data_IF_465714610900
#
_entry.id   IF_465714610900
#
_cell.length_a   1.000
_cell.length_b   1.000
_cell.length_c   1.000
_cell.angle_alpha   90.00
_cell.angle_beta   90.00
_cell.angle_gamma   90.00
#
_symmetry.space_group_name_H-M   'P 1'
#
loop_
_entity.id
_entity.type
_entity.pdbx_description
1 polymer ?
#
# COMPACT_ATOMS: atom_id res chain seq x y z
N UNK A 1 -0.41 62.03 53.61
CA UNK A 1 0.87 61.21 52.60
C UNK A 1 0.46 59.73 52.82
N UNK A 2 0.08 58.74 53.15
CA UNK A 2 -0.57 57.36 53.36
C UNK A 2 -1.07 57.45 52.47
N UNK A 3 -2.23 57.77 51.70
CA UNK A 3 -2.76 57.68 50.34
C UNK A 3 -2.09 57.61 49.11
N UNK A 4 -1.24 58.58 49.01
CA UNK A 4 -0.34 58.67 47.48
C UNK A 4 0.31 57.17 47.59
N UNK A 5 1.07 56.94 48.67
CA UNK A 5 1.99 55.88 48.58
C UNK A 5 1.22 54.08 47.90
N UNK A 6 0.04 54.07 48.41
CA UNK A 6 -1.42 53.08 48.50
C UNK A 6 -1.00 52.81 46.92
N UNK A 7 -1.64 54.38 46.42
CA UNK A 7 -1.75 54.09 44.75
C UNK A 7 -0.34 53.75 43.90
N UNK A 8 0.74 54.55 44.40
CA UNK A 8 1.51 54.32 43.72
C UNK A 8 2.04 52.03 43.30
N UNK A 9 2.14 51.85 44.59
CA UNK A 9 2.40 50.73 44.89
C UNK A 9 1.28 50.02 44.17
N UNK A 10 0.01 50.22 43.82
CA UNK A 10 -0.87 49.56 43.22
C UNK A 10 -1.05 49.56 42.02
N UNK A 11 -0.43 50.95 41.67
CA UNK A 11 0.20 51.07 39.85
C UNK A 11 1.45 49.99 39.29
N UNK A 12 2.03 50.33 40.66
CA UNK A 12 3.30 49.42 39.88
C UNK A 12 3.01 47.89 40.30
N UNK A 13 2.09 47.17 41.07
CA UNK A 13 1.78 45.89 41.28
C UNK A 13 1.20 45.61 40.03
N UNK A 14 0.10 46.45 38.96
CA UNK A 14 -0.49 46.67 38.15
C UNK A 14 0.43 46.35 36.77
N UNK A 15 1.61 47.04 36.79
CA UNK A 15 2.68 47.05 35.71
C UNK A 15 3.22 45.78 35.74
N UNK A 16 3.70 45.04 36.83
CA UNK A 16 4.44 43.77 37.22
C UNK A 16 3.70 42.79 36.30
N UNK A 17 2.05 42.47 36.99
CA UNK A 17 0.96 41.40 36.04
C UNK A 17 1.30 41.91 34.66
N UNK A 18 1.19 42.46 33.99
CA UNK A 18 0.96 43.02 32.70
C UNK A 18 2.55 42.48 31.69
N UNK A 19 3.74 42.47 32.35
CA UNK A 19 4.88 41.63 31.98
C UNK A 19 5.29 39.94 32.01
N UNK A 20 4.23 39.24 32.83
CA UNK A 20 4.32 38.07 32.89
C UNK A 20 3.14 38.11 32.11
N UNK A 21 3.76 37.81 30.61
CA UNK A 21 2.73 37.29 29.57
C UNK A 21 3.02 35.83 29.51
N UNK A 22 2.55 34.73 29.99
CA UNK A 22 2.99 33.24 29.90
C UNK A 22 2.94 32.99 28.37
N UNK A 23 4.68 32.94 27.77
CA UNK A 23 4.65 32.15 26.65
C UNK A 23 3.95 31.01 26.71
N UNK A 24 2.95 31.05 26.08
CA UNK A 24 1.96 29.82 25.73
C UNK A 24 3.06 29.35 24.62
N UNK A 25 3.57 27.62 25.33
CA UNK A 25 4.52 26.99 24.92
C UNK A 25 3.40 25.93 24.10
N UNK A 26 2.96 26.45 22.56
CA UNK A 26 2.51 25.64 22.02
C UNK A 26 3.36 24.07 21.55
N UNK A 27 2.92 23.11 22.68
CA UNK A 27 3.51 21.92 22.32
C UNK A 27 2.57 20.98 21.74
N UNK A 28 3.03 20.73 20.43
CA UNK A 28 2.17 20.31 19.00
C UNK A 28 1.98 18.63 19.80
N UNK A 29 0.42 18.72 19.85
CA UNK A 29 0.04 17.63 20.56
C UNK A 29 0.38 16.88 19.49
N UNK A 30 1.37 15.64 19.27
CA UNK A 30 1.45 14.77 18.14
C UNK A 30 0.40 13.85 18.74
N UNK A 31 -0.79 14.05 17.75
CA UNK A 31 -1.95 12.95 17.98
C UNK A 31 -1.17 11.61 17.81
N UNK A 32 -1.83 11.03 18.95
CA UNK A 32 -1.47 9.54 19.12
C UNK A 32 -1.19 8.66 18.12
N UNK A 33 -2.34 8.90 17.17
CA UNK A 33 -2.43 8.76 15.71
C UNK A 33 -1.28 8.98 14.93
N UNK A 34 -1.14 9.66 15.08
CA UNK A 34 0.36 10.42 13.63
C UNK A 34 1.57 9.76 14.36
N UNK A 35 1.77 9.34 15.59
CA UNK A 35 3.15 9.05 16.14
C UNK A 35 3.10 7.36 15.36
N UNK A 36 1.92 6.97 15.76
CA UNK A 36 1.88 5.30 15.43
C UNK A 36 2.03 4.99 13.87
N UNK A 37 1.09 6.07 13.39
CA UNK A 37 1.75 5.89 11.68
C UNK A 37 2.75 5.58 10.70
N UNK A 38 3.93 7.14 12.13
CA UNK A 38 5.08 7.06 11.76
C UNK A 38 5.71 5.87 12.21
N UNK A 39 5.77 5.17 13.12
CA UNK A 39 6.12 3.82 13.37
C UNK A 39 5.90 2.71 12.58
N UNK A 40 4.58 2.62 12.18
CA UNK A 40 4.82 1.57 11.04
C UNK A 40 5.09 2.01 9.63
N UNK A 41 5.11 3.14 9.31
CA UNK A 41 6.09 3.40 8.12
C UNK A 41 7.66 3.26 8.15
N UNK A 42 7.75 3.30 9.40
CA UNK A 42 8.95 2.99 9.52
C UNK A 42 9.79 1.84 10.08
N UNK A 43 8.74 0.80 10.52
CA UNK A 43 8.93 -0.46 10.28
C UNK A 43 9.11 -1.27 8.98
N UNK A 44 7.66 -0.74 8.66
CA UNK A 44 7.86 -1.68 7.01
C UNK A 44 7.91 -1.03 6.00
N UNK A 45 8.43 0.19 6.30
CA UNK A 45 8.52 0.71 4.62
C UNK A 45 7.19 1.78 4.33
N UNK A 46 6.07 1.44 4.85
CA UNK A 46 4.69 2.13 4.51
C UNK A 46 3.65 1.27 4.87
N UNK A 47 2.20 2.34 5.20
CA UNK A 47 1.53 1.96 5.81
C UNK A 47 0.12 2.49 5.03
N UNK A 48 -1.09 1.50 4.99
CA UNK A 48 -2.00 1.72 4.85
C UNK A 48 -3.06 2.27 5.41
N UNK A 49 -4.24 3.37 4.74
CA UNK A 49 -4.43 4.34 5.68
C UNK A 49 -5.97 4.30 4.60
N UNK A 50 -7.30 4.73 5.60
CA UNK A 50 -8.16 5.09 5.25
C UNK A 50 -8.82 6.42 5.17
N UNK A 51 -9.29 6.84 4.26
CA UNK A 51 -10.02 8.50 4.43
C UNK A 51 -11.08 8.42 3.79
N UNK A 52 -12.15 8.92 4.76
CA UNK A 52 -13.46 9.19 3.83
C UNK A 52 -13.27 10.70 3.29
N UNK A 53 -14.14 10.61 1.87
CA UNK A 53 -14.43 11.42 0.95
C UNK A 53 -15.53 12.05 0.48
N UNK A 54 -15.69 13.31 0.26
CA UNK A 54 -17.30 13.47 0.14
C UNK A 54 -17.49 14.03 -1.57
N UNK A 55 -16.39 14.13 -2.51
CA UNK A 55 -16.58 14.39 -3.60
C UNK A 55 -14.97 14.09 -4.67
N UNK A 56 -15.20 13.86 -5.75
CA UNK A 56 -14.04 14.17 -6.63
C UNK A 56 -13.00 14.57 -6.77
N UNK A 57 -13.18 16.38 -6.38
CA UNK A 57 -12.15 17.17 -6.27
C UNK A 57 -11.40 16.72 -4.93
N UNK A 58 -11.46 16.27 -3.72
CA UNK A 58 -10.75 15.42 -2.65
C UNK A 58 -9.77 14.70 -3.14
N UNK A 59 -10.28 13.52 -3.97
CA UNK A 59 -9.60 11.72 -4.54
C UNK A 59 -8.73 13.24 -5.46
N UNK A 60 -9.09 14.00 -6.69
CA UNK A 60 -8.28 14.08 -7.59
C UNK A 60 -6.75 14.80 -6.55
N UNK A 61 -7.17 15.78 -5.55
CA UNK A 61 -6.56 16.66 -4.70
C UNK A 61 -5.08 15.36 -4.02
N UNK A 62 -5.69 13.90 -3.51
CA UNK A 62 -5.02 13.47 -2.98
C UNK A 62 -3.84 12.40 -4.08
N UNK A 63 -4.47 12.39 -5.05
CA UNK A 63 -4.29 11.54 -6.20
C UNK A 63 -2.89 11.92 -6.53
N UNK A 64 -2.73 13.44 -6.63
CA UNK A 64 -1.65 14.15 -6.76
C UNK A 64 -0.12 14.23 -6.57
N UNK A 65 -0.80 13.85 -4.67
CA UNK A 65 0.85 13.73 -3.85
C UNK A 65 0.96 12.56 -3.02
N UNK A 66 -0.19 11.56 -3.61
CA UNK A 66 -0.12 10.58 -2.39
C UNK A 66 -0.92 8.92 -3.45
N UNK A 67 -0.28 8.10 -3.02
CA UNK A 67 -0.54 6.56 -3.83
C UNK A 67 -1.73 6.51 -3.37
N UNK A 68 -3.08 6.71 -4.17
CA UNK A 68 -4.29 5.51 -4.05
C UNK A 68 -4.52 4.68 -4.36
N UNK A 69 -4.53 3.57 -3.40
CA UNK A 69 -4.39 1.87 -4.11
C UNK A 69 -6.05 1.95 -4.46
N UNK A 70 -7.17 2.34 -3.74
CA UNK A 70 -8.59 2.25 -4.06
C UNK A 70 -9.39 3.01 -3.89
N UNK A 71 -10.95 2.79 -4.43
CA UNK A 71 -12.17 4.16 -3.67
C UNK A 71 -12.82 3.02 -3.79
N UNK A 72 -13.48 3.07 -2.60
CA UNK A 72 -15.00 2.28 -2.09
C UNK A 72 -15.34 2.92 -0.65
N UNK A 73 -16.50 2.73 -0.91
CA UNK A 73 -17.83 2.93 0.03
C UNK A 73 -17.62 3.85 0.77
N UNK A 74 -17.44 5.51 -0.40
CA UNK A 74 -17.11 6.58 -0.10
C UNK A 74 -15.99 6.78 1.51
N UNK A 75 -15.20 5.65 1.07
CA UNK A 75 -13.52 5.80 1.35
C UNK A 75 -12.69 5.19 0.69
N UNK A 76 -11.29 6.39 0.59
CA UNK A 76 -9.97 6.16 0.08
C UNK A 76 -9.17 5.35 0.72
N UNK A 77 -8.65 4.23 0.16
CA UNK A 77 -7.30 3.68 0.51
C UNK A 77 -6.02 4.44 0.07
N UNK A 78 -5.16 4.93 0.73
CA UNK A 78 -4.27 5.25 0.39
C UNK A 78 -2.70 4.78 0.86
N UNK A 79 -2.07 4.50 -0.19
CA UNK A 79 -0.72 3.71 0.59
C UNK A 79 0.69 5.13 0.61
N UNK A 80 0.74 4.94 2.73
CA UNK A 80 1.87 6.13 2.59
C UNK A 80 3.00 5.76 2.87
N UNK A 81 4.18 6.33 1.61
CA UNK A 81 5.03 5.63 1.88
C UNK A 81 6.25 6.70 2.86
N UNK A 82 7.31 6.46 3.48
CA UNK A 82 8.16 7.27 4.02
C UNK A 82 8.04 8.60 3.42
N UNK A 83 8.51 8.83 2.17
CA UNK A 83 8.48 9.88 1.46
C UNK A 83 7.25 11.35 1.39
N UNK A 84 6.22 10.74 1.56
CA UNK A 84 4.77 11.17 1.70
C UNK A 84 4.22 11.41 2.97
N UNK A 85 4.62 10.59 4.06
CA UNK A 85 3.88 10.64 5.32
C UNK A 85 3.93 11.66 6.25
N UNK A 86 5.12 13.10 6.28
CA UNK A 86 5.39 14.49 6.71
C UNK A 86 4.25 14.91 5.60
N UNK A 87 3.91 15.12 4.56
CA UNK A 87 2.74 15.67 3.62
C UNK A 87 1.50 15.24 4.18
N UNK A 88 1.30 14.02 4.30
CA UNK A 88 0.22 13.19 4.59
C UNK A 88 -0.63 13.64 6.01
N UNK A 89 0.42 13.97 6.76
CA UNK A 89 -0.21 14.56 8.38
C UNK A 89 -0.34 15.97 8.61
N UNK A 90 0.51 16.70 7.60
CA UNK A 90 0.43 18.26 7.59
C UNK A 90 -0.78 18.34 7.04
N UNK A 91 -1.87 17.74 6.41
CA UNK A 91 -2.92 17.77 5.75
C UNK A 91 -4.47 18.24 6.53
N UNK A 92 -4.21 17.07 7.85
CA UNK A 92 -4.54 17.39 9.02
C UNK A 92 -6.01 16.34 8.78
N UNK A 93 -6.44 15.85 7.72
CA UNK A 93 -7.49 14.82 7.31
C UNK A 93 -7.86 14.18 8.51
N UNK A 94 -8.88 13.34 8.22
CA UNK A 94 -9.20 12.18 9.41
C UNK A 94 -8.85 10.95 8.57
N UNK A 95 -8.34 10.32 9.13
CA UNK A 95 -8.20 8.53 8.49
C UNK A 95 -8.16 7.73 9.95
N UNK A 96 -8.11 6.17 8.93
CA UNK A 96 -7.99 4.88 9.77
C UNK A 96 -6.95 4.69 9.77
N UNK A 97 -6.35 3.81 10.20
CA UNK A 97 -4.85 3.10 9.61
C UNK A 97 -5.41 1.13 9.60
N UNK A 98 -5.13 1.23 8.59
CA UNK A 98 -5.43 -0.02 8.20
C UNK A 98 -4.08 -1.13 8.51
N UNK A 99 -4.82 -2.42 8.98
CA UNK A 99 -3.84 -2.99 9.86
C UNK A 99 -3.38 -3.67 8.56
N UNK A 100 -2.25 -4.21 8.60
CA UNK A 100 -1.90 -5.20 7.19
C UNK A 100 -2.33 -6.48 7.99
N UNK A 101 -2.47 -7.45 7.10
CA UNK A 101 -2.86 -8.90 7.38
C UNK A 101 -1.12 -9.45 7.65
N UNK A 102 -1.53 -10.25 8.81
CA UNK A 102 -0.31 -10.94 9.10
C UNK A 102 0.78 -11.63 8.52
N UNK A 103 1.64 -11.22 7.98
CA UNK A 103 2.53 -12.53 7.40
C UNK A 103 2.48 -13.43 6.72
N UNK A 104 1.68 -14.44 8.05
CA UNK A 104 1.80 -15.76 7.96
C UNK A 104 0.72 -16.60 7.15
N UNK A 105 -0.19 -15.66 6.33
CA UNK A 105 -1.15 -15.42 5.33
C UNK A 105 -0.66 -15.89 4.14
N UNK A 106 0.54 -15.68 3.65
CA UNK A 106 1.20 -15.93 2.47
C UNK A 106 1.99 -16.87 2.31
N UNK A 107 1.71 -17.68 1.75
CA UNK A 107 2.50 -19.54 1.43
C UNK A 107 2.84 -19.70 0.31
N UNK A 108 4.47 -19.25 -0.17
CA UNK A 108 4.88 -19.73 -0.75
C UNK A 108 5.65 -21.47 -0.64
N UNK A 109 5.90 -21.90 -1.84
CA UNK A 109 5.73 -23.45 -2.24
C UNK A 109 7.26 -23.67 -1.99
N UNK A 110 7.64 -24.29 -0.93
CA UNK A 110 9.28 -24.70 -1.09
C UNK A 110 9.72 -25.96 -1.63
N UNK A 111 8.80 -26.40 -2.40
CA UNK A 111 9.29 -27.67 -3.50
C UNK A 111 7.89 -26.95 -5.04
N UNK A 112 8.22 -27.90 -5.81
CA UNK A 112 7.28 -27.98 -7.10
C UNK A 112 6.38 -29.19 -6.73
N UNK A 113 6.62 -30.01 -5.89
CA UNK A 113 5.54 -31.10 -5.36
C UNK A 113 4.35 -30.46 -5.26
N UNK A 114 4.82 -29.48 -4.30
CA UNK A 114 4.04 -28.83 -2.95
C UNK A 114 2.95 -27.46 -3.57
N UNK A 115 4.04 -27.11 -5.13
CA UNK A 115 3.29 -26.29 -5.53
C UNK A 115 1.81 -26.46 -6.30
N UNK A 116 2.11 -27.69 -6.91
CA UNK A 116 1.37 -29.08 -7.63
C UNK A 116 -0.32 -28.99 -6.28
N UNK A 117 -0.20 -29.13 -5.20
CA UNK A 117 -1.12 -28.79 -4.31
C UNK A 117 -2.03 -27.57 -4.36
N UNK A 118 -1.85 -26.44 -5.34
CA UNK A 118 -2.54 -25.16 -5.18
C UNK A 118 -2.58 -24.80 -4.56
N UNK A 119 -2.20 -24.68 -2.84
CA UNK A 119 -2.66 -24.51 -1.62
C UNK A 119 -1.53 -23.12 -1.41
N UNK A 120 -0.45 -22.99 -2.81
CA UNK A 120 0.23 -22.30 -1.84
C UNK A 120 1.29 -21.38 -3.74
N UNK A 121 1.98 -20.50 -3.44
CA UNK A 121 2.25 -19.64 -4.63
C UNK A 121 3.60 -20.57 -4.84
N UNK A 122 3.67 -20.83 -6.34
CA UNK A 122 4.98 -20.95 -7.03
C UNK A 122 5.82 -19.65 -7.15
N UNK A 123 7.14 -19.86 -6.95
CA UNK A 123 8.59 -19.18 -7.61
C UNK A 123 8.41 -19.46 -9.17
N UNK A 124 8.97 -18.78 -9.62
CA UNK A 124 9.27 -18.88 -11.21
C UNK A 124 9.81 -20.06 -11.65
N UNK A 125 10.72 -20.42 -10.87
CA UNK A 125 11.42 -21.71 -11.26
C UNK A 125 10.76 -22.92 -11.25
N UNK A 126 9.83 -22.86 -10.03
CA UNK A 126 8.90 -23.83 -10.08
C UNK A 126 7.27 -23.75 -10.97
N UNK A 127 7.27 -22.29 -11.64
CA UNK A 127 6.27 -22.31 -12.27
C UNK A 127 6.86 -22.76 -13.78
N UNK A 128 8.16 -22.30 -14.03
CA UNK A 128 8.95 -23.28 -15.35
C UNK A 128 8.97 -24.38 -15.02
N UNK A 129 9.45 -25.20 -14.05
CA UNK A 129 9.17 -26.87 -14.34
C UNK A 129 7.64 -27.49 -14.53
N UNK A 130 6.72 -26.48 -13.61
CA UNK A 130 5.48 -27.43 -14.23
C UNK A 130 4.97 -27.24 -15.52
N UNK A 131 4.83 -25.90 -16.08
CA UNK A 131 5.05 -25.89 -17.21
C UNK A 131 5.67 -26.57 -18.25
N UNK A 132 6.72 -27.36 -17.55
CA UNK A 132 7.41 -28.19 -19.14
C UNK A 132 7.17 -29.57 -18.59
N UNK A 133 6.56 -29.83 -17.44
CA UNK A 133 5.99 -31.08 -16.71
C UNK A 133 4.41 -31.36 -17.53
N UNK A 134 3.85 -30.69 -17.62
CA UNK A 134 2.63 -30.72 -18.35
C UNK A 134 2.75 -30.99 -19.38
N UNK A 135 3.60 -30.73 -21.03
CA UNK A 135 4.07 -30.79 -22.08
C UNK A 135 4.82 -32.04 -22.25
N UNK A 136 5.39 -32.38 -21.20
CA UNK A 136 6.28 -33.63 -21.37
C UNK A 136 4.98 -34.95 -20.59
N UNK A 137 4.22 -34.76 -19.98
CA UNK A 137 3.02 -35.54 -19.39
C UNK A 137 2.09 -36.22 -20.35
N UNK A 138 1.70 -34.99 -20.92
CA UNK A 138 0.34 -34.75 -22.04
C UNK A 138 1.20 -34.38 -23.51
N UNK A 139 2.62 -35.05 -24.05
CA UNK A 139 2.62 -34.70 -25.12
C UNK A 139 1.80 -34.73 -26.85
N UNK A 140 0.73 -35.43 -26.74
CA UNK A 140 -0.33 -34.99 -27.85
C UNK A 140 -2.04 -34.30 -27.60
N UNK A 141 -1.36 -33.90 -26.25
CA UNK A 141 -2.73 -32.59 -25.81
C UNK A 141 -2.16 -31.26 -25.62
N UNK A 142 -0.81 -31.05 -24.99
CA UNK A 142 0.17 -29.89 -24.94
C UNK A 142 1.03 -29.57 -25.18
N UNK A 143 1.59 -28.70 -26.05
CA UNK A 143 2.77 -28.01 -26.23
C UNK A 143 3.00 -26.68 -25.42
N UNK A 144 4.19 -26.63 -25.25
CA UNK A 144 4.60 -25.31 -24.61
C UNK A 144 5.59 -24.75 -25.50
N UNK A 145 5.09 -23.28 -25.57
CA UNK A 145 5.77 -22.27 -26.43
C UNK A 145 6.54 -21.44 -25.51
N UNK A 146 7.35 -19.96 -26.07
CA UNK A 146 7.96 -18.78 -25.49
C UNK A 146 7.47 -17.87 -26.24
N UNK A 147 6.65 -16.78 -25.49
CA UNK A 147 5.84 -15.73 -26.17
C UNK A 147 6.70 -14.47 -26.25
N UNK A 148 7.97 -14.91 -25.36
CA UNK A 148 8.78 -13.47 -25.37
C UNK A 148 9.66 -13.70 -24.12
N UNK A 149 10.20 -12.65 -23.51
CA UNK A 149 10.73 -12.59 -22.03
C UNK A 149 10.40 -11.24 -21.50
N UNK A 150 10.36 -11.20 -20.39
CA UNK A 150 10.02 -10.24 -19.17
C UNK A 150 11.51 -8.64 -19.28
N UNK A 151 10.81 -7.77 -18.60
CA UNK A 151 12.28 -7.01 -18.32
C UNK A 151 13.20 -7.23 -18.30
N UNK A 152 13.30 -7.92 -16.69
CA UNK A 152 14.48 -9.38 -16.09
C UNK A 152 14.85 -10.33 -16.88
N UNK A 153 14.46 -10.46 -17.79
CA UNK A 153 14.86 -11.53 -18.88
C UNK A 153 14.06 -13.17 -18.11
N UNK A 154 13.23 -12.91 -17.71
CA UNK A 154 12.85 -14.30 -17.32
C UNK A 154 11.41 -14.59 -18.64
N UNK A 155 11.32 -15.87 -19.30
CA UNK A 155 10.51 -16.39 -20.07
C UNK A 155 9.45 -16.06 -19.73
N UNK A 156 8.44 -15.74 -20.83
CA UNK A 156 7.40 -15.52 -21.09
C UNK A 156 6.42 -16.84 -21.80
N UNK A 157 6.39 -17.98 -21.07
CA UNK A 157 5.43 -19.33 -21.47
C UNK A 157 4.23 -19.42 -21.55
N UNK A 158 3.94 -19.93 -22.83
CA UNK A 158 2.55 -20.42 -22.95
C UNK A 158 2.52 -22.02 -23.37
N UNK A 159 1.41 -22.50 -22.79
CA UNK A 159 1.06 -23.70 -22.81
C UNK A 159 -0.11 -23.61 -23.59
N UNK A 160 0.41 -23.98 -24.99
CA UNK A 160 -1.10 -24.60 -26.35
C UNK A 160 -1.63 -26.15 -25.95
N UNK A 161 -2.86 -25.71 -25.53
CA UNK A 161 -3.84 -27.09 -25.83
C UNK A 161 -4.43 -27.60 -26.62
N UNK A 162 -4.11 -28.39 -27.18
CA UNK A 162 -4.72 -29.16 -28.66
C UNK A 162 -4.65 -30.19 -28.90
N UNK A 163 -5.27 -31.32 -29.83
CA UNK A 163 -5.50 -32.32 -30.29
C UNK A 163 -4.35 -32.06 -31.57
N UNK A 164 -3.28 -33.21 -31.83
CA UNK A 164 -2.50 -33.32 -32.47
C UNK A 164 -3.59 -33.58 -33.88
N UNK A 165 -3.95 -32.96 -34.24
CA UNK A 165 -4.55 -33.38 -35.76
C UNK A 165 -4.16 -32.42 -36.87
N UNK A 166 -4.03 -32.17 -37.69
CA UNK A 166 -3.18 -31.54 -38.49
C UNK A 166 -4.55 -31.15 -39.60
N UNK A 167 -5.98 -31.98 -39.72
CA UNK A 167 -6.68 -31.32 -40.24
C UNK A 167 -7.59 -30.25 -39.72
N UNK A 168 -7.17 -29.80 -38.35
CA UNK A 168 -7.97 -28.81 -37.68
C UNK A 168 -7.78 -27.19 -37.98
N UNK A 169 -7.50 -26.78 -39.06
CA UNK A 169 -6.96 -25.42 -39.38
C UNK A 169 -8.37 -24.36 -39.18
N UNK A 170 -9.33 -25.04 -38.85
CA UNK A 170 -10.46 -24.17 -38.46
C UNK A 170 -11.06 -23.63 -37.18
N UNK A 171 -10.19 -24.06 -36.09
CA UNK A 171 -11.15 -24.64 -34.70
C UNK A 171 -10.69 -23.13 -34.41
N UNK A 172 -11.82 -22.33 -33.25
CA UNK A 172 -11.57 -21.21 -32.91
C UNK A 172 -10.72 -21.79 -31.25
N UNK A 173 -9.64 -20.42 -30.97
CA UNK A 173 -8.99 -20.80 -30.07
C UNK A 173 -9.08 -19.51 -29.44
N UNK A 174 -9.03 -19.57 -27.85
CA UNK A 174 -8.99 -19.14 -26.91
C UNK A 174 -7.68 -19.14 -26.01
N UNK A 175 -7.46 -17.43 -25.67
CA UNK A 175 -6.25 -17.25 -25.49
C UNK A 175 -6.54 -16.70 -23.64
N UNK A 176 -6.04 -18.08 -23.02
CA UNK A 176 -6.01 -17.16 -21.28
C UNK A 176 -4.81 -16.99 -20.83
N UNK A 177 -4.78 -15.25 -19.58
CA UNK A 177 -3.76 -15.04 -19.29
C UNK A 177 -4.29 -14.82 -17.90
N UNK A 178 -3.03 -15.03 -16.86
CA UNK A 178 -3.51 -14.72 -15.38
C UNK A 178 -2.28 -13.80 -14.85
N UNK A 179 -2.01 -12.88 -14.28
CA UNK A 179 -1.38 -12.04 -13.64
C UNK A 179 -0.69 -11.13 -15.10
N UNK A 180 -1.34 -9.95 -15.01
CA UNK A 180 -1.52 -8.86 -15.96
C UNK A 180 -0.96 -7.82 -15.11
#
# INVERSE_FOLDING_TARGET
MAKHLKYTLFLFLSLFLFLIRPADCFCRDISPKDSLLREIVAGHGQARVTVPFSGKTEIQYFSRNVSVSSVKDEKMEIVISPLTLDWFISQKTAYEILSLPDARFFRTSSCTGQALEWESYPTYPQYDSIMHAFSARYPFLCSIDTIGTSIRGRLVLVLRISAADPAAEARPGVFFTSTI
#
